data_IF_683855882302
#
_entry.id   IF_683855882302
#
_cell.length_a   1.000
_cell.length_b   1.000
_cell.length_c   1.000
_cell.angle_alpha   90.00
_cell.angle_beta   90.00
_cell.angle_gamma   90.00
#
_symmetry.space_group_name_H-M   'P 1'
#
loop_
_entity.id
_entity.type
_entity.pdbx_description
1 polymer ?
#
# COMPACT_ATOMS: atom_id res chain seq x y z
N UNK A 1 4.09 14.72 4.18
CA UNK A 1 4.62 14.93 5.60
C UNK A 1 3.85 13.96 6.17
N UNK A 2 4.77 12.61 7.32
CA UNK A 2 4.34 12.01 8.07
C UNK A 2 3.42 12.62 9.01
N UNK A 3 1.89 11.70 9.16
CA UNK A 3 1.01 11.98 10.22
C UNK A 3 0.87 10.62 10.21
N UNK A 4 0.94 9.73 11.12
CA UNK A 4 0.69 8.10 12.21
C UNK A 4 -0.42 7.82 12.92
N UNK A 5 -1.28 6.60 13.00
CA UNK A 5 -2.55 6.54 14.38
C UNK A 5 -1.32 6.87 15.28
N UNK A 6 -1.46 7.17 16.22
CA UNK A 6 -1.04 7.11 17.38
C UNK A 6 -1.32 5.97 18.48
N UNK A 7 -1.29 4.76 18.14
CA UNK A 7 -1.11 3.49 18.85
C UNK A 7 -1.74 2.94 18.90
N UNK A 8 -2.32 1.23 17.82
CA UNK A 8 -1.43 0.50 17.95
C UNK A 8 -1.57 -0.33 17.05
N UNK A 9 -0.23 0.09 15.92
CA UNK A 9 0.02 -0.84 14.63
C UNK A 9 1.34 0.00 14.56
N UNK A 10 2.34 -0.64 13.72
CA UNK A 10 3.12 0.60 12.85
C UNK A 10 2.35 1.32 12.55
N UNK A 11 2.41 2.67 12.30
CA UNK A 11 2.11 3.71 11.79
C UNK A 11 2.27 3.53 10.04
N UNK A 12 1.18 3.32 9.22
CA UNK A 12 1.52 3.48 7.91
C UNK A 12 2.02 5.42 7.71
N UNK A 13 3.25 5.12 6.87
CA UNK A 13 3.62 6.93 6.02
C UNK A 13 1.75 7.37 5.55
N UNK A 14 2.20 8.17 5.35
CA UNK A 14 0.87 8.82 4.79
C UNK A 14 1.36 9.11 3.17
N UNK A 15 0.38 8.93 2.13
CA UNK A 15 -0.51 8.32 0.96
C UNK A 15 0.60 9.48 0.17
N UNK A 16 1.26 9.18 -0.38
CA UNK A 16 1.61 10.23 -1.42
C UNK A 16 0.73 10.25 -3.40
N UNK A 17 0.42 11.20 -3.74
CA UNK A 17 -0.27 11.63 -4.81
C UNK A 17 0.61 11.46 -6.02
N UNK A 18 0.78 10.57 -6.54
CA UNK A 18 1.24 10.29 -7.91
C UNK A 18 0.26 10.69 -9.27
N UNK A 19 1.23 10.71 -10.36
CA UNK A 19 -0.06 11.37 -11.33
C UNK A 19 0.43 10.78 -12.65
N UNK A 20 -0.37 10.13 -13.67
CA UNK A 20 0.08 9.54 -14.97
C UNK A 20 -0.44 10.61 -16.31
N UNK A 21 0.46 10.27 -17.19
CA UNK A 21 -0.05 10.95 -18.25
C UNK A 21 -0.50 10.13 -19.29
N UNK A 22 -2.09 10.60 -19.37
CA UNK A 22 -2.97 9.74 -20.23
C UNK A 22 -2.57 9.45 -21.56
N UNK A 23 -1.78 10.58 -22.22
CA UNK A 23 -1.01 10.92 -23.36
C UNK A 23 -0.12 9.89 -23.99
N UNK A 24 0.89 9.60 -23.10
CA UNK A 24 2.40 8.83 -23.06
C UNK A 24 2.05 7.67 -22.00
N UNK A 25 1.44 7.64 -21.19
CA UNK A 25 1.49 6.60 -20.28
C UNK A 25 3.05 6.14 -19.42
N UNK A 26 3.19 8.05 -19.12
CA UNK A 26 4.10 7.92 -18.10
C UNK A 26 3.67 8.12 -16.38
N UNK A 27 4.31 7.25 -15.78
CA UNK A 27 3.67 7.16 -14.67
C UNK A 27 4.88 8.27 -13.73
N UNK A 28 4.39 9.05 -13.13
CA UNK A 28 5.40 9.64 -11.86
C UNK A 28 4.59 9.87 -10.61
N UNK A 29 5.48 9.11 -9.56
CA UNK A 29 4.60 8.36 -8.40
C UNK A 29 5.35 9.27 -7.11
N UNK A 30 5.96 10.50 -7.37
CA UNK A 30 6.56 11.23 -6.43
C UNK A 30 7.91 10.50 -6.18
N UNK A 31 9.07 11.45 -5.45
CA UNK A 31 10.71 10.79 -5.39
C UNK A 31 11.51 10.98 -6.72
N UNK A 32 11.09 11.43 -7.40
CA UNK A 32 11.91 11.10 -8.95
C UNK A 32 11.90 9.85 -9.57
N UNK A 33 10.54 9.06 -9.22
CA UNK A 33 10.08 7.86 -9.59
C UNK A 33 8.77 8.06 -10.48
N UNK A 34 9.71 8.15 -11.90
CA UNK A 34 9.33 8.36 -13.54
C UNK A 34 9.09 6.82 -14.19
N UNK A 35 8.22 6.23 -15.07
CA UNK A 35 8.73 5.05 -15.51
C UNK A 35 7.26 4.72 -16.72
N UNK A 36 7.45 4.21 -17.91
CA UNK A 36 6.55 4.18 -18.54
C UNK A 36 5.61 2.93 -18.41
N UNK A 37 4.31 2.86 -18.28
CA UNK A 37 3.68 1.88 -18.30
C UNK A 37 2.26 2.05 -19.04
N UNK A 38 1.58 1.30 -20.03
CA UNK A 38 0.17 1.08 -20.35
C UNK A 38 0.51 2.35 -21.85
N UNK A 39 -0.60 1.91 -22.53
CA UNK A 39 -0.71 2.90 -24.03
C UNK A 39 -1.99 4.25 -23.66
N UNK A 40 -2.04 4.76 -24.53
CA UNK A 40 -2.96 6.04 -24.45
C UNK A 40 -4.55 5.52 -24.38
N UNK A 41 -4.93 5.98 -23.67
CA UNK A 41 -6.56 5.39 -23.37
C UNK A 41 -6.63 4.14 -22.32
N UNK A 42 -5.70 3.81 -21.31
CA UNK A 42 -5.48 3.14 -20.73
C UNK A 42 -5.91 3.83 -19.17
N UNK A 43 -6.97 3.50 -18.18
CA UNK A 43 -7.39 3.83 -17.58
C UNK A 43 -6.27 3.50 -15.95
N UNK A 44 -5.50 4.22 -15.73
CA UNK A 44 -4.75 3.90 -14.61
C UNK A 44 -5.38 3.94 -13.02
N UNK A 45 -4.86 3.15 -12.60
CA UNK A 45 -5.41 2.77 -10.66
C UNK A 45 -4.01 2.17 -10.41
N UNK A 46 -4.14 2.01 -8.62
CA UNK A 46 -2.88 1.34 -7.99
C UNK A 46 -3.73 0.22 -7.09
N UNK A 47 -3.48 -0.92 -6.07
CA UNK A 47 -3.21 -0.99 -5.39
C UNK A 47 -2.22 -2.66 -5.35
N UNK A 48 -1.96 -2.96 -4.25
CA UNK A 48 -1.59 -3.85 -3.30
C UNK A 48 -1.86 -5.20 -3.97
N UNK A 49 -1.54 -5.24 -5.22
CA UNK A 49 -2.14 -6.66 -6.29
C UNK A 49 -1.78 -7.96 -5.37
N UNK A 50 -0.46 -8.13 -4.09
CA UNK A 50 0.56 -9.19 -3.90
C UNK A 50 0.07 -9.01 -2.51
N UNK A 51 -0.23 -8.69 -1.51
CA UNK A 51 -0.67 -8.15 -0.33
C UNK A 51 0.86 -8.20 0.33
N UNK A 52 1.89 -7.29 -0.47
CA UNK A 52 3.70 -6.62 -0.02
C UNK A 52 3.23 -5.36 0.76
N UNK A 53 2.11 -4.83 1.27
CA UNK A 53 1.90 -3.85 1.51
C UNK A 53 2.63 -2.61 0.44
N UNK A 54 2.64 -2.60 -0.77
CA UNK A 54 3.30 -2.02 -2.03
C UNK A 54 2.05 -2.00 -2.91
N UNK A 55 1.23 -0.85 -2.89
CA UNK A 55 0.78 -0.25 -3.84
C UNK A 55 1.53 -0.44 -5.58
N UNK A 56 0.86 -1.20 -6.00
CA UNK A 56 1.88 -0.92 -7.59
C UNK A 56 0.73 -0.82 -8.75
N UNK A 57 1.53 0.09 -9.87
CA UNK A 57 0.64 0.14 -11.12
C UNK A 57 -0.77 -0.70 -11.63
N UNK A 58 -1.45 -0.48 -12.25
CA UNK A 58 -2.58 -0.94 -12.45
C UNK A 58 -2.94 -0.05 -13.79
N UNK A 59 -3.21 -0.83 -15.25
CA UNK A 59 -4.49 -0.10 -16.20
C UNK A 59 -5.43 -1.22 -16.18
N UNK A 60 -6.74 -0.18 -16.59
CA UNK A 60 -7.70 -0.99 -17.22
C UNK A 60 -7.91 -0.24 -18.81
N UNK A 61 -7.78 -1.20 -20.00
CA UNK A 61 -8.15 -1.34 -21.36
C UNK A 61 -9.65 -1.36 -21.90
N UNK A 62 -10.23 0.13 -21.81
CA UNK A 62 -11.54 0.02 -22.58
C UNK A 62 -11.65 -0.70 -23.35
N UNK A 63 -11.33 -0.44 -24.49
CA UNK A 63 -11.01 -0.89 -25.37
C UNK A 63 -11.08 -2.60 -26.03
N UNK A 64 -10.62 -3.61 -25.04
CA UNK A 64 -10.50 -5.18 -24.64
C UNK A 64 -11.01 -5.48 -23.64
N UNK A 65 -11.49 -4.63 -22.69
CA UNK A 65 -12.03 -4.90 -21.16
C UNK A 65 -11.06 -6.07 -20.28
N UNK A 66 -9.62 -5.43 -20.43
CA UNK A 66 -8.35 -6.15 -19.73
C UNK A 66 -7.98 -4.75 -18.51
N UNK A 67 -7.72 -5.35 -17.68
CA UNK A 67 -7.30 -5.21 -16.73
C UNK A 67 -5.42 -5.64 -16.79
N UNK A 68 -4.71 -4.75 -16.68
CA UNK A 68 -3.71 -4.95 -16.44
C UNK A 68 -2.58 -4.77 -15.52
N UNK A 69 -1.72 -5.42 -14.47
CA UNK A 69 -1.00 -5.03 -13.49
C UNK A 69 0.88 -5.45 -13.70
N UNK A 70 1.30 -4.87 -12.78
CA UNK A 70 2.91 -4.76 -12.79
C UNK A 70 2.87 -4.87 -11.58
N UNK A 71 4.43 -5.70 -11.14
CA UNK A 71 4.52 -5.87 -9.64
C UNK A 71 5.82 -5.18 -9.15
N UNK A 72 6.24 -4.06 -9.86
CA UNK A 72 7.20 -2.86 -9.67
C UNK A 72 6.55 -1.85 -10.34
N UNK A 73 7.32 -1.14 -9.90
CA UNK A 73 7.36 1.03 -10.81
C UNK A 73 8.60 0.93 -11.09
N UNK A 74 8.74 0.29 -12.41
CA UNK A 74 9.53 0.24 -13.51
C UNK A 74 9.32 0.05 -15.14
N UNK A 75 9.54 0.66 -15.65
CA UNK A 75 9.21 0.71 -17.36
C UNK A 75 8.96 -0.48 -17.24
N UNK A 76 7.88 -1.25 -18.17
CA UNK A 76 8.02 -2.63 -18.34
C UNK A 76 6.25 -3.09 -18.99
N UNK A 77 6.61 -4.40 -18.95
CA UNK A 77 5.03 -4.87 -19.51
C UNK A 77 4.51 -5.04 -18.65
N UNK A 78 2.95 -5.78 -18.33
CA UNK A 78 2.29 -6.32 -17.20
C UNK A 78 2.75 -7.72 -16.99
N UNK A 79 2.84 -7.78 -15.57
CA UNK A 79 3.41 -9.46 -14.99
C UNK A 79 1.37 -10.16 -14.86
N UNK A 80 0.68 -9.32 -14.99
CA UNK A 80 -0.50 -10.58 -14.99
C UNK A 80 -1.69 -9.32 -15.45
N UNK A 81 -2.46 -10.33 -16.50
CA UNK A 81 -3.81 -9.35 -16.75
C UNK A 81 -4.78 -10.42 -17.17
N UNK A 82 -6.18 -9.59 -17.11
CA UNK A 82 -7.74 -10.60 -16.62
C UNK A 82 -8.38 -9.68 -16.85
N UNK A 83 -9.17 -10.59 -17.94
CA UNK A 83 -10.75 -9.88 -18.52
C UNK A 83 -11.40 -9.47 -17.34
N UNK A 84 -11.97 -8.41 -16.90
CA UNK A 84 -12.96 -8.04 -15.62
C UNK A 84 -14.53 -7.15 -16.08
N UNK A 85 -14.04 -6.72 -17.17
CA UNK A 85 -15.03 -5.38 -17.46
C UNK A 85 -15.67 -5.16 -18.96
N UNK A 86 -16.62 -4.75 -19.28
CA UNK A 86 -17.19 -3.95 -20.27
C UNK A 86 -16.84 -2.80 -20.81
N UNK A 87 -16.80 -2.08 -22.22
CA UNK A 87 -16.25 -0.86 -22.72
C UNK A 87 -17.57 -0.16 -21.80
N UNK A 88 -16.59 1.43 -21.16
CA UNK A 88 -17.93 2.02 -20.13
C UNK A 88 -17.50 1.38 -18.93
N UNK A 89 -17.38 0.40 -18.49
CA UNK A 89 -16.95 -0.07 -16.59
C UNK A 89 -15.67 0.85 -16.66
N UNK A 90 -15.84 1.47 -15.05
CA UNK A 90 -14.70 2.57 -14.76
C UNK A 90 -13.92 1.59 -13.68
N UNK A 91 -12.35 1.22 -13.48
CA UNK A 91 -12.10 0.57 -13.07
C UNK A 91 -11.88 1.09 -11.12
N UNK A 92 -11.98 -0.19 -10.50
CA UNK A 92 -11.73 0.13 -8.94
C UNK A 92 -10.75 -1.11 -8.21
N UNK A 93 -10.04 -0.93 -6.98
CA UNK A 93 -9.49 -1.28 -6.48
C UNK A 93 -9.48 -1.49 -4.96
N UNK A 94 -9.27 -2.71 -4.52
CA UNK A 94 -8.92 -2.56 -3.25
C UNK A 94 -9.71 -3.78 -2.52
N UNK A 95 -8.73 -4.21 -1.29
CA UNK A 95 -9.21 -5.25 -0.30
C UNK A 95 -10.53 -5.34 0.40
N UNK A 96 -11.40 -5.64 -0.64
CA UNK A 96 -13.05 -5.92 -0.53
C UNK A 96 -13.77 -6.50 0.95
N UNK A 97 -11.78 -7.85 1.17
CA UNK A 97 -12.76 -9.01 2.00
C UNK A 97 -11.78 -8.87 3.43
N UNK A 98 -10.72 -8.01 3.47
CA UNK A 98 -9.91 -7.73 4.76
C UNK A 98 -8.72 -9.01 5.01
N UNK A 99 -8.46 -9.29 4.08
CA UNK A 99 -7.13 -10.56 3.07
C UNK A 99 -5.52 -9.87 3.46
N UNK A 100 -5.65 -8.36 3.34
CA UNK A 100 -4.59 -7.53 2.93
C UNK A 100 -4.38 -7.54 1.52
N UNK A 101 -4.85 -7.80 0.64
CA UNK A 101 -4.73 -7.65 -1.25
C UNK A 101 -5.55 -7.34 -1.76
N UNK A 102 -4.94 -6.38 -2.22
CA UNK A 102 -5.91 -5.51 -3.64
C UNK A 102 -6.63 -6.88 -4.35
N UNK A 103 -7.96 -6.00 -4.89
CA UNK A 103 -8.48 -7.03 -6.24
C UNK A 103 -9.06 -5.69 -7.15
N UNK A 104 -8.71 -6.06 -8.38
CA UNK A 104 -10.13 -5.61 -9.05
C UNK A 104 -11.28 -5.37 -9.22
N UNK A 105 -12.40 -4.48 -9.02
CA UNK A 105 -13.44 -4.77 -9.33
C UNK A 105 -13.33 -3.35 -10.16
N UNK A 106 -14.84 -3.47 -10.40
CA UNK A 106 -15.60 -2.57 -11.41
C UNK A 106 -16.58 -1.50 -10.94
N UNK A 107 -16.87 -0.55 -11.02
CA UNK A 107 -18.30 0.68 -11.07
C UNK A 107 -18.57 0.29 -12.80
N UNK A 108 -19.96 0.33 -13.20
CA UNK A 108 -20.46 0.25 -14.06
C UNK A 108 -21.60 1.72 -14.37
N UNK A 109 -20.97 2.96 -14.77
CA UNK A 109 -21.82 4.41 -14.51
C UNK A 109 -23.36 4.39 -15.39
N UNK A 110 -23.11 3.13 -16.17
CA UNK A 110 -24.83 3.33 -17.02
C UNK A 110 -25.80 2.64 -16.30
N UNK A 111 -25.24 1.56 -15.62
CA UNK A 111 -26.40 0.96 -14.07
C UNK A 111 -26.51 1.85 -12.57
N UNK A 112 -25.62 2.30 -12.53
CA UNK A 112 -25.01 2.87 -11.26
C UNK A 112 -24.86 2.22 -10.05
N UNK A 113 -23.78 0.42 -10.76
CA UNK A 113 -23.80 -0.64 -10.60
C UNK A 113 -22.22 -0.88 -9.99
N UNK A 114 -22.15 -1.87 -8.77
CA UNK A 114 -20.67 -2.07 -8.24
C UNK A 114 -20.37 -3.95 -8.55
N UNK A 115 -19.28 -3.75 -9.41
CA UNK A 115 -19.61 -5.59 -9.13
C UNK A 115 -18.14 -5.32 -8.84
N UNK A 116 -18.24 -6.44 -7.78
CA UNK A 116 -16.88 -6.55 -6.75
C UNK A 116 -16.21 -8.18 -7.01
N UNK A 117 -15.06 -8.47 -7.44
CA UNK A 117 -14.28 -9.93 -7.42
C UNK A 117 -13.19 -9.63 -6.69
N UNK A 118 -12.67 -10.46 -5.49
CA UNK A 118 -11.71 -10.85 -4.59
C UNK A 118 -10.65 -11.78 -5.33
N UNK A 119 -10.54 -12.11 -6.39
CA UNK A 119 -9.63 -12.69 -7.34
C UNK A 119 -9.41 -11.80 -8.56
N UNK A 120 -8.03 -11.95 -8.83
CA UNK A 120 -7.69 -11.22 -9.75
C UNK A 120 -7.30 -12.50 -10.96
N UNK A 121 -8.54 -12.97 -11.04
CA UNK A 121 -8.45 -13.51 -12.20
C UNK A 121 -9.59 -13.75 -12.99
N UNK A 122 -9.84 -14.29 -14.39
CA UNK A 122 -10.37 -14.20 -15.41
C UNK A 122 -12.05 -14.92 -14.75
N UNK A 123 -12.92 -14.22 -13.99
CA UNK A 123 -14.23 -14.43 -13.08
C UNK A 123 -15.51 -13.43 -13.05
N UNK A 124 -16.73 -14.28 -13.33
CA UNK A 124 -17.73 -13.58 -13.07
C UNK A 124 -17.38 -12.99 -11.67
N UNK A 125 -18.36 -11.25 -11.40
CA UNK A 125 -18.57 -10.76 -10.02
C UNK A 125 -18.69 -11.41 -9.01
N UNK A 126 -18.24 -11.35 -7.83
CA UNK A 126 -18.53 -12.38 -6.46
C UNK A 126 -20.18 -11.55 -5.88
N UNK A 127 -19.76 -10.59 -5.95
CA UNK A 127 -20.88 -9.68 -5.48
C UNK A 127 -21.36 -8.67 -6.54
N UNK A 128 -22.64 -8.18 -6.26
CA UNK A 128 -22.98 -7.23 -7.49
C UNK A 128 -23.93 -6.25 -6.53
N UNK A 129 -24.00 -5.13 -6.55
CA UNK A 129 -25.25 -4.20 -5.64
C UNK A 129 -25.21 -2.91 -6.71
N UNK A 130 -26.21 -2.15 -6.48
CA UNK A 130 -26.70 -1.07 -6.69
C UNK A 130 -25.94 0.17 -5.38
N UNK A 131 -25.38 1.30 -6.04
CA UNK A 131 -24.83 2.46 -5.16
C UNK A 131 -24.60 3.22 -6.51
N UNK A 132 -24.87 4.77 -6.01
CA UNK A 132 -25.59 5.59 -6.39
C UNK A 132 -26.32 5.55 -7.92
N UNK A 133 -26.48 6.71 -8.50
CA UNK A 133 -26.77 6.72 -9.80
C UNK A 133 -26.18 6.60 -11.23
N UNK A 134 -26.74 7.13 -12.23
CA UNK A 134 -25.74 6.96 -13.38
C UNK A 134 -24.90 7.78 -13.36
N UNK A 135 -23.64 7.66 -13.98
CA UNK A 135 -22.55 8.77 -14.54
C UNK A 135 -22.02 9.34 -13.13
N UNK A 136 -22.15 8.71 -11.82
CA UNK A 136 -21.17 9.11 -10.04
C UNK A 136 -20.08 8.37 -10.32
N UNK A 137 -18.84 9.00 -10.19
CA UNK A 137 -17.68 8.49 -10.58
C UNK A 137 -17.19 7.80 -8.84
N UNK A 138 -16.63 6.87 -9.12
CA UNK A 138 -16.10 6.08 -8.35
C UNK A 138 -14.74 6.62 -7.21
N UNK A 139 -14.75 6.05 -6.38
CA UNK A 139 -13.42 5.78 -5.75
C UNK A 139 -13.24 4.79 -4.46
N UNK A 140 -12.46 4.40 -4.23
CA UNK A 140 -12.41 3.03 -3.43
C UNK A 140 -11.05 3.40 -2.66
N UNK A 141 -11.37 2.65 -0.94
CA UNK A 141 -10.67 2.83 -0.44
C UNK A 141 -10.79 2.79 1.31
N UNK A 142 -10.23 2.43 2.17
CA UNK A 142 -10.77 2.11 4.10
C UNK A 142 -11.40 3.00 4.87
N UNK A 143 -12.18 4.15 4.48
CA UNK A 143 -13.27 5.26 4.96
C UNK A 143 -13.05 5.16 6.72
N UNK A 144 -13.25 3.78 6.80
CA UNK A 144 -13.99 4.12 8.06
C UNK A 144 -12.77 3.11 9.29
N UNK A 145 -11.44 2.88 8.62
CA UNK A 145 -10.46 2.60 9.25
C UNK A 145 -10.28 0.88 10.13
N UNK A 146 -11.64 -0.07 9.40
CA UNK A 146 -11.55 -1.21 9.73
C UNK A 146 -10.62 -2.26 9.18
N UNK A 147 -9.61 -1.97 8.08
CA UNK A 147 -9.18 -2.81 7.70
C UNK A 147 -9.75 -3.54 5.76
N UNK A 148 -11.10 -3.06 5.30
CA UNK A 148 -11.89 -3.67 4.27
C UNK A 148 -11.77 -2.17 3.54
N UNK A 149 -11.70 -2.25 2.03
CA UNK A 149 -11.75 -0.98 1.41
C UNK A 149 -13.33 -0.74 1.05
N UNK A 150 -14.01 0.38 1.83
CA UNK A 150 -15.17 0.85 0.86
C UNK A 150 -15.31 1.50 -0.12
N UNK A 151 -16.50 1.77 -0.57
CA UNK A 151 -16.54 2.69 -2.19
C UNK A 151 -17.07 3.87 -1.53
N UNK A 152 -16.59 4.80 -2.63
CA UNK A 152 -17.06 6.54 -2.70
C UNK A 152 -17.55 6.58 -3.58
N UNK A 153 -18.26 7.41 -4.50
CA UNK A 153 -18.77 7.99 -5.24
C UNK A 153 -18.73 9.68 -5.18
N UNK A 154 -18.35 10.05 -6.15
CA UNK A 154 -18.47 11.64 -6.82
C UNK A 154 -19.53 11.91 -7.53
N UNK A 155 -20.20 12.69 -7.24
CA UNK A 155 -21.35 13.49 -8.26
C UNK A 155 -21.06 14.62 -9.17
N UNK A 156 -20.82 14.53 -10.12
CA UNK A 156 -20.00 15.74 -10.56
C UNK A 156 -21.08 16.77 -10.81
N UNK A 157 -22.10 16.27 -11.26
CA UNK A 157 -23.22 17.79 -11.46
C UNK A 157 -23.28 18.61 -10.33
N UNK A 158 -23.30 17.68 -8.49
CA UNK A 158 -23.54 18.54 -7.34
C UNK A 158 -23.01 18.65 -6.32
N UNK A 159 -20.90 18.19 -6.89
CA UNK A 159 -20.20 17.76 -5.96
C UNK A 159 -20.29 17.17 -4.79
N UNK A 160 -21.47 16.35 -4.75
CA UNK A 160 -22.11 15.74 -3.72
C UNK A 160 -21.15 14.67 -3.87
N UNK A 161 -20.13 14.03 -2.42
CA UNK A 161 -19.49 12.85 -2.12
C UNK A 161 -20.36 11.56 -1.31
N UNK A 162 -20.48 10.17 -1.53
CA UNK A 162 -21.55 9.32 -1.01
C UNK A 162 -20.39 8.43 -0.78
N UNK A 163 -20.39 7.63 0.35
CA UNK A 163 -19.46 6.20 1.13
C UNK A 163 -20.13 5.40 1.42
N UNK A 164 -20.08 3.89 1.28
CA UNK A 164 -20.69 2.90 1.78
C UNK A 164 -19.85 2.00 2.35
N UNK A 165 -20.17 1.42 3.49
CA UNK A 165 -19.24 0.54 3.99
C UNK A 165 -19.54 -1.14 3.44
N UNK A 166 -20.64 -0.66 2.38
CA UNK A 166 -20.83 -2.12 2.00
C UNK A 166 -19.73 -2.99 1.40
N UNK A 167 -19.48 -3.39 1.74
CA UNK A 167 -18.61 -5.07 1.38
C UNK A 167 -19.20 -6.51 0.88
N UNK A 168 -18.27 -7.19 0.34
CA UNK A 168 -19.09 -8.29 -0.02
C UNK A 168 -19.72 -9.49 0.90
N UNK A 169 -19.97 -8.99 2.30
CA UNK A 169 -20.37 -9.53 3.19
C UNK A 169 -21.80 -8.91 3.54
N UNK A 170 -22.52 -8.04 3.32
CA UNK A 170 -23.32 -7.29 3.77
C UNK A 170 -24.66 -7.32 2.86
N UNK A 171 -24.34 -7.21 1.59
CA UNK A 171 -25.21 -7.24 1.11
C UNK A 171 -25.71 -8.54 -0.12
N UNK A 172 -27.17 -8.86 -0.14
CA UNK A 172 -27.34 -10.00 -1.36
C UNK A 172 -27.11 -8.82 -2.54
N UNK A 173 -26.81 -10.14 -3.71
CA UNK A 173 -26.54 -10.06 -5.01
C UNK A 173 -27.81 -9.61 -5.45
N UNK A 174 -27.91 -8.09 -6.14
CA UNK A 174 -28.72 -7.35 -6.86
C UNK A 174 -29.27 -6.27 -5.84
N UNK A 175 -28.32 -6.42 -4.73
CA UNK A 175 -29.19 -5.38 -3.60
C UNK A 175 -28.64 -3.77 -4.07
N UNK A 176 -29.50 -2.91 -2.99
CA UNK A 176 -29.21 -1.14 -2.96
C UNK A 176 -27.93 -1.43 -1.59
N UNK A 177 -27.06 -0.17 -1.68
CA UNK A 177 -25.99 -0.03 -0.89
C UNK A 177 -26.74 1.46 -0.51
N UNK A 178 -27.11 1.16 1.48
CA UNK A 178 -27.19 2.27 1.71
C UNK A 178 -25.80 3.44 1.51
N UNK A 179 -26.43 4.78 1.79
CA UNK A 179 -25.32 5.30 2.08
C UNK A 179 -24.94 5.85 3.59
N UNK A 180 -23.77 5.65 3.78
CA UNK A 180 -23.37 5.83 5.48
C UNK A 180 -22.79 7.21 5.82
N UNK A 181 -21.96 7.66 4.69
CA UNK A 181 -21.88 9.37 4.63
C UNK A 181 -22.38 9.37 3.37
N UNK A 182 -22.56 11.19 3.43
CA UNK A 182 -22.94 12.10 2.29
C UNK A 182 -22.44 13.29 2.69
N UNK A 183 -21.71 14.20 2.19
CA UNK A 183 -21.11 15.26 2.23
C UNK A 183 -20.72 16.39 0.90
N UNK A 184 -20.67 17.46 0.90
CA UNK A 184 -20.33 18.28 -0.92
C UNK A 184 -18.61 18.47 -0.33
N UNK A 185 -18.18 18.09 -1.51
CA UNK A 185 -16.36 17.95 -1.67
C UNK A 185 -16.40 18.12 -3.07
N UNK A 186 -15.26 19.25 -3.68
CA UNK A 186 -15.11 19.47 -4.77
C UNK A 186 -16.74 20.36 -5.70
N UNK A 187 -16.28 20.23 -7.24
CA UNK A 187 -17.43 21.64 -7.83
C UNK A 187 -17.37 20.42 -9.41
N UNK A 188 -18.09 20.46 -10.35
CA UNK A 188 -17.93 19.91 -11.54
C UNK A 188 -16.53 19.68 -12.07
N UNK A 189 -16.24 19.10 -12.46
CA UNK A 189 -14.53 18.33 -13.30
C UNK A 189 -13.41 18.73 -12.53
N UNK A 190 -13.80 18.47 -11.30
CA UNK A 190 -13.04 18.27 -9.87
C UNK A 190 -12.60 16.24 -10.18
N UNK A 191 -11.40 16.06 -10.40
CA UNK A 191 -11.18 14.68 -10.08
C UNK A 191 -10.82 14.10 -8.71
N UNK A 192 -11.83 13.27 -8.26
CA UNK A 192 -11.88 12.81 -6.90
C UNK A 192 -10.96 11.70 -6.88
N UNK A 193 -10.32 11.55 -5.91
CA UNK A 193 -9.57 10.38 -5.14
C UNK A 193 -9.38 10.28 -3.44
N UNK A 194 -9.17 9.15 -2.87
CA UNK A 194 -8.69 9.55 -1.98
C UNK A 194 -7.44 8.23 -1.62
N UNK A 195 -7.09 8.64 -0.09
CA UNK A 195 -5.69 8.37 0.41
C UNK A 195 -5.83 8.17 1.77
N UNK A 196 -4.97 7.70 2.56
CA UNK A 196 -4.77 8.39 3.82
C UNK A 196 -3.44 8.88 4.01
N UNK A 197 -3.61 10.47 3.89
CA UNK A 197 -3.04 11.53 4.11
C UNK A 197 -2.61 11.87 5.18
N UNK A 198 -2.81 11.48 6.11
CA UNK A 198 -2.67 11.33 7.98
C UNK A 198 -1.96 10.24 8.29
N UNK A 199 -1.41 9.19 7.43
CA UNK A 199 -1.39 7.98 8.07
C UNK A 199 -1.64 7.15 9.27
N UNK A 200 -2.85 7.53 9.39
CA UNK A 200 -3.75 7.31 11.12
C UNK A 200 -4.43 6.34 10.76
N UNK A 201 -4.33 5.37 9.19
CA UNK A 201 -5.40 3.68 8.80
C UNK A 201 -6.63 4.15 8.79
N UNK A 202 -7.48 5.55 8.51
CA UNK A 202 -8.28 6.09 7.53
C UNK A 202 -8.26 7.27 6.57
N UNK A 203 -9.12 6.51 5.12
CA UNK A 203 -8.92 6.93 4.07
C UNK A 203 -9.64 8.45 4.00
N UNK A 204 -9.21 9.09 3.70
CA UNK A 204 -10.04 10.56 3.01
C UNK A 204 -9.95 11.34 1.80
N UNK A 205 -11.09 11.91 1.54
CA UNK A 205 -10.89 12.54 -0.46
C UNK A 205 -10.19 13.50 -0.58
N UNK A 206 -9.08 13.20 -1.39
CA UNK A 206 -8.86 14.30 -2.43
C UNK A 206 -8.94 14.89 -3.69
N UNK A 207 -9.08 15.46 -4.18
CA UNK A 207 -9.05 15.97 -5.51
C UNK A 207 -8.03 16.90 -6.06
N UNK A 208 -8.48 16.81 -7.87
CA UNK A 208 -7.34 17.97 -8.55
C UNK A 208 -8.88 18.76 -8.75
N UNK A 209 -7.99 20.22 -9.15
CA UNK A 209 -8.67 20.86 -9.65
C UNK A 209 -8.12 20.89 -11.40
N UNK A 210 -8.24 20.63 -12.08
CA UNK A 210 -7.73 20.91 -13.55
C UNK A 210 -8.00 22.46 -13.49
N UNK A 211 -8.74 23.11 -13.16
CA UNK A 211 -9.22 24.82 -13.62
C UNK A 211 -8.09 25.76 -13.08
N UNK A 212 -7.80 24.95 -12.01
CA UNK A 212 -6.93 25.93 -10.77
C UNK A 212 -5.60 25.18 -10.81
N UNK A 213 -5.11 24.59 -11.46
CA UNK A 213 -4.09 23.53 -11.45
C UNK A 213 -3.64 23.35 -9.72
N UNK A 214 -4.37 22.55 -9.20
CA UNK A 214 -4.15 22.70 -7.73
C UNK A 214 -4.70 21.39 -7.48
N UNK A 215 -4.14 20.82 -6.19
CA UNK A 215 -4.50 19.37 -5.36
C UNK A 215 -4.97 20.14 -4.39
N UNK A 216 -6.37 19.47 -3.95
CA UNK A 216 -6.20 19.71 -2.72
C UNK A 216 -7.14 18.30 -1.69
N UNK A 217 -7.01 18.16 -0.22
CA UNK A 217 -6.52 17.22 0.42
C UNK A 217 -7.54 17.27 1.82
N UNK A 218 -8.57 16.40 1.91
CA UNK A 218 -9.04 16.81 2.98
C UNK A 218 -9.16 15.59 4.34
N UNK A 219 -8.19 15.55 5.26
CA UNK A 219 -8.42 15.02 6.27
C UNK A 219 -9.02 13.87 7.16
N UNK A 220 -10.47 14.25 7.15
CA UNK A 220 -11.37 14.17 7.45
C UNK A 220 -13.01 13.39 6.85
N UNK A 221 -13.60 12.60 6.24
CA UNK A 221 -14.93 12.65 5.68
C UNK A 221 -16.08 13.38 6.09
N UNK A 222 -15.93 14.99 6.57
CA UNK A 222 -16.79 15.70 6.49
C UNK A 222 -17.15 17.08 5.70
N UNK A 223 -17.99 17.69 5.64
CA UNK A 223 -17.67 18.67 5.16
C UNK A 223 -16.94 20.54 5.08
N UNK A 224 -16.10 20.86 4.70
CA UNK A 224 -15.48 21.54 5.23
C UNK A 224 -14.12 21.86 3.81
N UNK A 225 -13.72 23.23 4.11
CA UNK A 225 -12.55 23.48 3.21
C UNK A 225 -11.33 22.42 3.40
N UNK A 226 -11.15 22.47 2.51
CA UNK A 226 -9.14 21.90 2.44
C UNK A 226 -8.20 21.75 3.67
N UNK A 227 -7.67 21.15 4.18
CA UNK A 227 -6.89 20.88 5.11
C UNK A 227 -5.76 20.81 4.35
N UNK A 228 -5.11 20.45 3.35
CA UNK A 228 -3.94 20.60 2.37
C UNK A 228 -4.35 21.33 1.21
N UNK A 229 -4.07 22.06 0.15
CA UNK A 229 -3.38 22.36 -0.50
C UNK A 229 -2.49 22.62 -1.32
N UNK A 230 -2.07 22.63 -2.47
CA UNK A 230 -0.42 22.78 -3.27
C UNK A 230 -0.84 23.06 -5.16
N UNK A 231 0.00 23.50 -5.91
CA UNK A 231 0.06 23.60 -7.27
C UNK A 231 0.14 22.27 -7.82
N UNK A 232 -0.66 21.89 -8.38
CA UNK A 232 -0.77 20.86 -9.22
C UNK A 232 0.09 20.53 -10.17
N UNK A 233 1.33 19.77 -10.10
CA UNK A 233 2.57 19.72 -11.20
C UNK A 233 2.19 19.11 -12.46
N UNK A 234 1.12 18.58 -12.83
CA UNK A 234 0.30 18.00 -13.80
C UNK A 234 -0.74 18.02 -13.88
N UNK A 235 -1.72 19.11 -14.01
CA UNK A 235 -2.72 19.66 -14.01
C UNK A 235 -3.67 18.45 -14.90
N UNK A 236 -3.79 18.08 -16.36
CA UNK A 236 -3.71 17.58 -17.18
C UNK A 236 -3.49 16.04 -17.12
N UNK A 237 -2.57 15.74 -16.14
CA UNK A 237 -2.48 14.40 -15.73
C UNK A 237 -3.35 13.50 -14.17
N UNK A 238 -3.50 12.17 -14.82
CA UNK A 238 -4.65 11.46 -14.21
C UNK A 238 -4.24 11.35 -12.87
N UNK A 239 -4.74 11.90 -11.59
CA UNK A 239 -4.31 11.66 -10.33
C UNK A 239 -4.17 10.09 -10.16
N UNK A 240 -3.25 9.42 -9.36
CA UNK A 240 -2.96 8.24 -8.49
C UNK A 240 -2.76 8.11 -7.35
N UNK A 241 -2.90 7.48 -6.59
CA UNK A 241 -2.60 7.48 -4.95
C UNK A 241 -2.20 5.92 -4.70
N UNK A 242 -1.52 5.92 -4.02
CA UNK A 242 -0.49 4.77 -3.49
C UNK A 242 -0.32 4.79 -2.05
N UNK A 243 -0.67 4.03 -1.35
CA UNK A 243 -0.77 2.91 -0.53
C UNK A 243 0.95 2.78 -0.32
N UNK A 244 1.78 3.42 0.78
CA UNK A 244 2.79 3.42 0.22
C UNK A 244 3.18 2.92 2.11
N UNK A 245 3.46 1.45 2.19
CA UNK A 245 3.67 0.76 3.80
C UNK A 245 4.99 -0.15 3.46
N UNK A 246 5.97 0.96 3.40
CA UNK A 246 7.51 0.85 3.19
C UNK A 246 8.04 -0.11 4.16
N UNK A 247 8.54 -1.83 3.96
CA UNK A 247 9.13 -2.84 4.82
C UNK A 247 10.55 -1.66 5.29
N UNK A 248 10.32 -1.40 6.22
CA UNK A 248 11.57 -1.02 6.95
C UNK A 248 11.61 -1.92 8.27
N UNK A 249 11.40 -3.03 8.16
CA UNK A 249 11.83 -3.95 9.21
C UNK A 249 12.80 -5.50 8.99
N UNK A 250 12.64 -5.47 7.75
CA UNK A 250 13.65 -7.36 7.44
C UNK A 250 14.88 -6.84 6.73
N UNK A 251 14.97 -5.45 6.18
CA UNK A 251 16.49 -5.39 5.70
C UNK A 251 17.69 -4.94 6.98
N UNK A 252 16.79 -4.66 7.48
CA UNK A 252 18.39 -4.39 9.06
C UNK A 252 18.73 -5.17 9.67
N UNK A 253 17.33 -6.33 9.72
CA UNK A 253 18.10 -7.90 10.26
C UNK A 253 19.02 -8.55 8.94
N UNK A 254 18.81 -8.64 8.01
CA UNK A 254 19.78 -8.96 7.55
C UNK A 254 21.01 -8.36 7.30
N UNK A 255 20.87 -7.46 7.26
CA UNK A 255 22.22 -6.57 7.65
C UNK A 255 22.90 -6.76 8.61
N UNK A 256 22.21 -6.81 9.59
CA UNK A 256 23.01 -7.09 11.15
C UNK A 256 23.73 -8.78 11.15
N UNK A 257 22.61 -9.84 10.56
CA UNK A 257 22.80 -11.29 10.74
C UNK A 257 24.35 -11.52 9.37
N UNK A 258 24.14 -10.57 8.29
CA UNK A 258 25.57 -10.64 7.46
C UNK A 258 26.99 -9.74 7.76
N UNK A 259 26.89 -9.06 8.86
CA UNK A 259 27.91 -8.35 9.22
C UNK A 259 28.90 -9.10 10.17
N UNK A 260 28.07 -10.48 11.06
CA UNK A 260 28.78 -10.80 12.14
C UNK A 260 28.82 -12.32 11.04
N UNK A 261 28.23 -12.81 10.61
CA UNK A 261 28.86 -14.08 9.60
C UNK A 261 30.00 -14.08 8.76
N UNK A 262 30.23 -12.81 8.36
CA UNK A 262 31.61 -11.95 7.68
C UNK A 262 32.59 -12.04 8.35
N UNK A 263 32.36 -11.53 9.51
CA UNK A 263 32.89 -11.29 11.18
C UNK A 263 33.72 -12.28 11.31
N UNK A 264 33.35 -13.85 11.36
CA UNK A 264 33.46 -14.59 11.71
C UNK A 264 34.44 -15.57 10.50
N UNK A 265 34.25 -15.77 9.40
CA UNK A 265 34.56 -16.29 8.05
C UNK A 265 36.57 -15.07 8.19
N UNK A 266 36.73 -14.07 8.79
CA UNK A 266 37.52 -13.08 8.40
C UNK A 266 38.38 -14.03 9.40
N UNK A 267 37.55 -13.95 10.87
CA UNK A 267 38.79 -14.95 11.90
C UNK A 267 39.58 -15.78 11.79
N UNK A 268 38.73 -16.68 11.00
CA UNK A 268 38.54 -18.22 10.14
C UNK A 268 40.20 -18.35 9.48
N UNK A 269 40.29 -16.94 8.89
CA UNK A 269 41.53 -16.93 7.67
C UNK A 269 42.65 -16.04 8.40
N UNK A 270 42.72 -15.76 9.13
CA UNK A 270 44.09 -15.08 10.19
C UNK A 270 45.20 -16.94 11.01
N UNK A 271 45.92 -17.00 10.04
CA UNK A 271 46.76 -17.99 10.58
C UNK A 271 47.02 -17.50 12.14
N UNK A 272 46.88 -18.56 13.23
CA UNK A 272 47.26 -18.32 14.51
C UNK A 272 49.21 -18.12 14.70
N UNK A 273 48.97 -16.93 15.41
CA UNK A 273 50.41 -16.68 14.85
C UNK A 273 50.83 -16.23 16.69
N UNK A 274 50.04 -16.34 17.50
CA UNK A 274 50.45 -15.93 19.27
C UNK A 274 49.83 -16.72 19.89
N UNK A 275 51.15 -17.21 20.98
CA UNK A 275 50.97 -18.38 21.59
C UNK A 275 51.00 -17.34 23.39
N UNK A 276 50.41 -16.44 23.17
CA UNK A 276 50.62 -15.45 24.38
C UNK A 276 49.24 -14.88 24.70
N UNK A 277 48.25 -15.03 24.08
CA UNK A 277 46.63 -14.90 24.64
C UNK A 277 46.02 -14.76 25.60
N UNK A 278 45.61 -14.68 26.49
CA UNK A 278 45.14 -15.41 27.41
C UNK A 278 43.87 -16.02 27.17
N UNK A 279 43.19 -15.70 25.84
CA UNK A 279 42.12 -16.40 25.94
C UNK A 279 42.12 -17.07 24.12
N UNK A 280 42.44 -18.22 23.67
CA UNK A 280 42.25 -18.46 22.82
C UNK A 280 41.72 -17.93 21.18
N UNK A 281 42.52 -17.46 19.80
CA UNK A 281 41.63 -17.55 19.27
C UNK A 281 40.31 -17.70 18.58
N UNK A 282 40.35 -19.56 18.63
CA UNK A 282 39.34 -20.71 18.70
C UNK A 282 38.24 -20.62 19.55
N UNK A 283 38.59 -20.28 20.68
CA UNK A 283 37.64 -19.82 21.99
C UNK A 283 36.75 -18.63 21.50
N UNK A 284 37.68 -17.47 20.87
CA UNK A 284 36.75 -16.49 20.29
C UNK A 284 35.41 -17.02 19.41
N UNK A 285 36.48 -17.64 18.39
CA UNK A 285 35.49 -17.88 16.76
C UNK A 285 34.33 -18.75 17.29
N UNK A 286 34.32 -19.50 18.78
CA UNK A 286 32.99 -20.06 18.78
C UNK A 286 32.52 -19.77 19.36
N UNK A 287 32.74 -18.39 20.07
CA UNK A 287 31.37 -18.01 21.15
C UNK A 287 30.87 -17.14 20.19
N UNK A 288 31.75 -16.38 18.95
CA UNK A 288 31.14 -15.55 17.86
C UNK A 288 29.99 -16.64 17.22
N UNK A 289 30.51 -17.27 16.49
CA UNK A 289 29.87 -18.58 15.84
C UNK A 289 28.87 -18.62 15.90
N UNK A 290 28.72 -18.97 18.13
CA UNK A 290 27.57 -19.39 18.78
C UNK A 290 26.51 -18.04 18.96
N UNK A 291 26.85 -17.22 19.02
CA UNK A 291 26.39 -16.00 19.02
C UNK A 291 25.59 -15.58 17.82
N UNK A 292 26.31 -15.37 16.28
CA UNK A 292 25.98 -15.16 15.27
C UNK A 292 24.76 -16.58 14.84
N UNK A 293 24.79 -17.69 15.31
CA UNK A 293 23.61 -18.63 14.95
C UNK A 293 22.69 -18.00 16.04
N UNK A 294 22.54 -17.96 17.17
CA UNK A 294 21.70 -17.29 18.05
C UNK A 294 20.80 -16.25 17.77
N UNK A 295 21.48 -15.24 17.25
CA UNK A 295 21.16 -13.75 16.74
C UNK A 295 20.14 -13.96 15.05
N UNK A 296 20.74 -15.39 14.54
CA UNK A 296 19.71 -15.87 13.32
C UNK A 296 18.55 -16.73 13.60
N UNK A 297 19.22 -17.87 15.01
CA UNK A 297 17.53 -18.17 15.55
C UNK A 297 16.00 -17.15 15.77
N UNK A 298 16.58 -15.99 16.52
CA UNK A 298 15.62 -15.33 16.82
C UNK A 298 15.35 -14.15 15.34
N UNK A 299 16.09 -13.72 14.90
CA UNK A 299 15.56 -13.08 13.47
C UNK A 299 15.00 -13.66 12.73
N UNK A 300 14.93 -15.30 12.47
CA UNK A 300 13.72 -16.06 12.04
C UNK A 300 12.51 -16.55 12.92
N UNK A 301 12.57 -16.01 14.09
CA UNK A 301 11.39 -16.24 14.71
C UNK A 301 10.45 -14.96 15.15
N UNK A 302 11.31 -13.62 14.81
CA UNK A 302 11.10 -12.27 14.37
C UNK A 302 10.45 -12.38 13.12
N UNK A 303 10.65 -12.94 12.45
CA UNK A 303 10.65 -13.13 10.46
C UNK A 303 8.91 -13.74 10.36
N UNK A 304 8.82 -15.08 10.98
CA UNK A 304 8.15 -15.92 11.45
C UNK A 304 6.95 -15.36 12.22
N UNK A 305 7.32 -14.85 13.34
CA UNK A 305 6.49 -14.10 14.19
C UNK A 305 5.91 -12.50 13.45
N UNK A 306 6.03 -11.78 12.83
CA UNK A 306 5.71 -10.79 12.26
C UNK A 306 4.87 -11.77 11.18
N UNK A 307 4.99 -12.05 10.32
CA UNK A 307 4.35 -12.89 9.22
C UNK A 307 2.70 -13.21 9.90
N UNK A 308 3.43 -14.03 10.94
CA UNK A 308 2.08 -14.67 12.03
C UNK A 308 1.14 -13.72 12.65
N UNK A 309 1.29 -12.57 12.86
CA UNK A 309 1.14 -11.19 13.38
C UNK A 309 0.17 -10.89 12.58
N UNK A 310 0.78 -10.86 11.68
CA UNK A 310 0.03 -10.25 9.93
C UNK A 310 -1.16 -10.98 9.63
N UNK A 311 -1.14 -12.22 10.15
CA UNK A 311 -1.56 -13.23 9.68
C UNK A 311 -2.96 -13.32 10.54
N UNK A 312 -2.96 -13.23 11.99
CA UNK A 312 -4.07 -13.90 12.97
C UNK A 312 -4.34 -13.32 14.03
N UNK A 313 -4.24 -11.66 13.84
CA UNK A 313 -4.25 -10.52 15.03
C UNK A 313 -3.46 -10.95 16.66
N UNK A 314 -2.58 -11.53 16.11
CA UNK A 314 -1.51 -12.17 17.59
C UNK A 314 -0.94 -10.92 17.70
N UNK A 315 -1.95 -10.33 19.06
CA UNK A 315 -0.58 -9.35 19.52
C UNK A 315 0.88 -9.58 20.30
N UNK A 316 0.55 -10.69 21.15
CA UNK A 316 2.04 -11.14 21.88
C UNK A 316 2.78 -11.39 20.77
N UNK A 317 2.78 -12.05 19.90
CA UNK A 317 3.61 -12.33 18.48
C UNK A 317 4.97 -11.37 18.22
N UNK A 318 3.95 -10.23 17.77
CA UNK A 318 4.42 -9.02 17.12
C UNK A 318 5.47 -8.54 18.33
N UNK A 319 5.51 -8.46 18.91
CA UNK A 319 5.95 -7.56 20.54
C UNK A 319 6.74 -8.92 21.02
N UNK A 320 6.88 -9.87 20.76
CA UNK A 320 8.24 -10.83 21.33
C UNK A 320 9.00 -10.49 19.82
N UNK A 321 9.06 -10.66 18.14
CA UNK A 321 9.40 -10.46 17.76
C UNK A 321 10.34 -9.41 17.60
N UNK A 322 9.48 -7.81 17.57
CA UNK A 322 10.31 -6.57 17.77
C UNK A 322 11.21 -6.50 19.03
N UNK A 323 10.72 -7.65 20.72
CA UNK A 323 12.11 -7.69 21.56
C UNK A 323 13.21 -8.43 21.25
N UNK A 324 12.86 -9.24 20.59
CA UNK A 324 13.94 -10.25 20.08
C UNK A 324 15.05 -9.47 19.01
N UNK A 325 14.26 -8.30 18.04
CA UNK A 325 15.20 -7.96 17.75
C UNK A 325 16.00 -6.49 18.15
N UNK A 326 15.40 -5.89 18.95
CA UNK A 326 16.20 -4.80 20.12
C UNK A 326 17.49 -5.74 20.47
N UNK A 327 17.26 -7.24 20.63
CA UNK A 327 18.60 -8.14 21.57
C UNK A 327 19.85 -7.76 20.05
N UNK A 328 19.21 -8.09 19.06
CA UNK A 328 20.35 -7.95 18.03
C UNK A 328 21.04 -6.94 17.60
N UNK A 329 21.05 -5.34 18.24
CA UNK A 329 21.56 -4.51 17.86
C UNK A 329 22.43 -4.10 18.96
N UNK A 330 21.90 -4.70 20.17
CA UNK A 330 22.99 -4.09 21.59
C UNK A 330 24.20 -4.41 21.69
N UNK A 331 24.68 -5.52 20.77
CA UNK A 331 26.20 -5.96 20.85
C UNK A 331 27.00 -5.44 20.39
N UNK A 332 26.64 -4.71 19.09
CA UNK A 332 27.38 -3.95 18.26
C UNK A 332 27.34 -2.46 18.87
N UNK A 333 26.64 -2.15 19.80
CA UNK A 333 26.73 -0.81 20.42
C UNK A 333 27.85 -0.97 22.11
N UNK A 334 27.91 -2.40 22.49
CA UNK A 334 28.96 -2.71 23.92
C UNK A 334 30.73 -2.67 22.72
N UNK A 335 30.14 -3.20 21.78
CA UNK A 335 31.65 -3.23 20.84
C UNK A 335 32.28 -1.60 20.66
N UNK A 336 31.52 -0.99 20.17
CA UNK A 336 32.03 0.67 20.25
C UNK A 336 32.48 1.38 21.20
N UNK A 337 31.87 0.49 22.91
CA UNK A 337 32.31 1.52 24.17
C UNK A 337 34.11 0.80 24.58
N UNK A 338 33.65 -0.41 24.16
CA UNK A 338 35.46 -1.72 24.58
C UNK A 338 36.22 -1.02 23.96
N UNK A 339 36.25 -0.24 22.65
CA UNK A 339 37.80 0.02 21.84
C UNK A 339 37.67 1.30 21.69
N UNK A 340 37.71 2.35 22.67
CA UNK A 340 37.89 3.65 23.11
C UNK A 340 38.50 3.64 24.47
#
# INVERSE_FOLDING_TARGET
>A
MTLAPAVAGAADTPDEVGFVDPATGLWNLGADESFFFGVPGDIPFLGDWYGTGVDTPGLYRPSNGFAYIIDRRETGIATDSWFMGIPGDIPIAGDWDGDGTDTFSVYRPSEGKVYINNFNETLVAQAEYYFGVPQDKPFALDFNGDGTDDIGLHRESTGLVYMTDATTGGLPDGGVAATDLEFFWGIPDDAVFAGDWTGNGVDSPGLVRPTLARTFLRYENSQDVADEDWPAQFADWMPVVAGVLQIVSGVCALIGAGLVTFGTAILHSIPDVREDEDVPLEVISWMMGSLGLFLALLAVVGIVGGIFAVRRRGFGWAMAGSIASLFTLMPLGLAALILV
#
